data_IF_284594561466
#
_entry.id   IF_284594561466
#
_cell.length_a   1.000
_cell.length_b   1.000
_cell.length_c   1.000
_cell.angle_alpha   90.00
_cell.angle_beta   90.00
_cell.angle_gamma   90.00
#
_symmetry.space_group_name_H-M   'P 1'
#
loop_
_entity.id
_entity.type
_entity.pdbx_description
1 polymer ?
#
# COMPACT_ATOMS: atom_id res chain seq x y z
N UNK A 1 -69.33 -2.84 0.37
CA UNK A 1 -67.57 -2.37 0.28
C UNK A 1 -66.55 -3.59 0.45
N UNK A 2 -65.29 -3.49 -0.65
CA UNK A 2 -64.83 -4.97 -1.27
C UNK A 2 -63.49 -5.14 0.38
N UNK A 3 -64.00 -6.89 1.24
CA UNK A 3 -63.05 -7.35 2.13
C UNK A 3 -62.16 -7.11 0.94
N UNK A 4 -62.00 -7.83 -0.35
CA UNK A 4 -60.73 -7.93 -1.02
C UNK A 4 -59.87 -7.21 -0.91
N UNK A 5 -60.20 -5.80 -0.77
CA UNK A 5 -59.33 -4.46 -0.85
C UNK A 5 -58.33 -4.63 0.31
N UNK A 6 -58.81 -5.04 1.71
CA UNK A 6 -58.27 -5.26 3.21
C UNK A 6 -57.26 -6.06 2.66
N UNK A 7 -57.15 -7.41 2.19
CA UNK A 7 -56.62 -8.47 2.22
C UNK A 7 -55.02 -8.23 1.51
N UNK A 8 -55.10 -8.01 0.16
CA UNK A 8 -54.15 -6.85 -0.82
C UNK A 8 -53.00 -6.03 -0.12
N UNK A 9 -53.76 -5.26 1.12
CA UNK A 9 -52.76 -4.24 1.49
C UNK A 9 -51.62 -4.99 2.67
N UNK A 10 -52.54 -5.94 3.89
CA UNK A 10 -51.56 -6.60 4.41
C UNK A 10 -50.64 -7.54 3.69
N UNK A 11 -50.69 -8.31 2.66
CA UNK A 11 -49.53 -9.14 1.75
C UNK A 11 -48.62 -8.27 1.92
N UNK A 12 -49.09 -6.65 0.85
CA UNK A 12 -48.12 -5.89 0.56
C UNK A 12 -47.48 -5.16 1.81
N UNK A 13 -47.42 -4.80 2.80
CA UNK A 13 -47.00 -4.99 3.81
C UNK A 13 -45.99 -5.48 4.59
N UNK A 14 -46.32 -7.00 4.46
CA UNK A 14 -45.46 -7.83 4.90
C UNK A 14 -44.80 -8.01 4.20
N UNK A 15 -44.30 -8.23 2.79
CA UNK A 15 -43.74 -8.47 1.54
C UNK A 15 -42.51 -7.25 1.78
N UNK A 16 -43.01 -6.16 2.16
CA UNK A 16 -42.06 -4.31 1.86
C UNK A 16 -41.34 -5.10 3.23
N UNK A 17 -42.00 -5.34 4.74
CA UNK A 17 -41.20 -5.63 5.66
C UNK A 17 -40.04 -6.57 5.83
N UNK A 18 -40.14 -7.98 5.09
CA UNK A 18 -39.80 -8.42 4.78
C UNK A 18 -38.37 -8.30 3.97
N UNK A 19 -39.01 -7.94 2.74
CA UNK A 19 -37.70 -7.13 1.85
C UNK A 19 -36.46 -6.10 2.73
N UNK A 20 -37.15 -5.17 3.62
CA UNK A 20 -36.48 -4.40 4.72
C UNK A 20 -35.26 -5.33 5.20
N UNK A 21 -36.03 -6.07 6.07
CA UNK A 21 -35.49 -7.34 6.71
C UNK A 21 -34.09 -8.10 6.29
N UNK A 22 -34.53 -8.51 4.83
CA UNK A 22 -33.76 -8.98 3.97
C UNK A 22 -32.53 -7.95 3.61
N UNK A 23 -32.83 -6.72 3.43
CA UNK A 23 -31.58 -5.20 2.73
C UNK A 23 -30.65 -5.82 4.23
N UNK A 24 -31.34 -5.49 5.65
CA UNK A 24 -30.31 -4.74 6.56
C UNK A 24 -29.89 -6.44 6.89
N UNK A 25 -30.34 -7.46 7.12
CA UNK A 25 -29.51 -8.49 7.40
C UNK A 25 -28.36 -8.63 6.55
N UNK A 26 -28.55 -8.30 4.73
CA UNK A 26 -27.60 -8.56 4.42
C UNK A 26 -26.36 -7.43 4.11
N UNK A 27 -27.06 -6.57 4.35
CA UNK A 27 -25.68 -5.33 5.22
C UNK A 27 -24.66 -5.80 6.02
N UNK A 28 -25.61 -5.92 7.44
CA UNK A 28 -25.29 -6.39 8.82
C UNK A 28 -24.08 -7.16 8.49
N UNK A 29 -24.56 -8.40 7.42
CA UNK A 29 -23.61 -9.73 7.39
C UNK A 29 -22.81 -9.31 6.65
N UNK A 30 -22.33 -8.51 5.24
CA UNK A 30 -21.38 -8.29 4.86
C UNK A 30 -20.42 -7.17 5.59
N UNK A 31 -21.41 -6.44 6.83
CA UNK A 31 -19.92 -5.63 8.17
C UNK A 31 -19.47 -5.87 8.50
N UNK A 32 -20.34 -7.09 8.89
CA UNK A 32 -19.73 -8.15 10.01
C UNK A 32 -18.37 -9.11 9.60
N UNK A 33 -18.58 -9.71 8.07
CA UNK A 33 -17.42 -10.08 7.92
C UNK A 33 -16.37 -9.62 7.63
N UNK A 34 -16.43 -7.88 6.65
CA UNK A 34 -15.36 -7.37 6.52
C UNK A 34 -14.40 -6.76 7.76
N UNK A 35 -15.56 -6.24 8.63
CA UNK A 35 -14.46 -5.95 10.02
C UNK A 35 -13.79 -7.51 10.71
N UNK A 36 -14.25 -8.40 10.28
CA UNK A 36 -13.66 -9.99 11.34
C UNK A 36 -12.06 -9.63 10.33
N UNK A 37 -11.82 -9.73 8.59
CA UNK A 37 -11.00 -9.82 7.76
C UNK A 37 -9.92 -8.73 8.10
N UNK A 38 -10.40 -7.17 8.58
CA UNK A 38 -9.44 -5.97 9.01
C UNK A 38 -9.18 -6.14 10.40
N UNK A 39 -9.90 -6.83 11.07
CA UNK A 39 -9.70 -6.93 12.45
C UNK A 39 -8.30 -8.27 12.26
N UNK A 40 -8.52 -9.05 11.95
CA UNK A 40 -7.15 -10.14 11.54
C UNK A 40 -6.30 -9.52 10.64
N UNK A 41 -6.16 -8.83 9.73
CA UNK A 41 -5.16 -7.23 8.91
C UNK A 41 -4.70 -6.63 10.02
N UNK A 42 -5.60 -6.30 11.28
CA UNK A 42 -4.82 -5.28 12.07
C UNK A 42 -3.91 -6.22 13.50
N UNK A 43 -4.37 -7.11 13.88
CA UNK A 43 -3.80 -7.76 14.73
C UNK A 43 -2.64 -8.23 14.26
N UNK A 44 -2.43 -8.46 12.95
CA UNK A 44 -1.35 -9.47 12.06
C UNK A 44 -0.53 -8.38 12.00
N UNK A 45 -0.20 -7.14 11.98
CA UNK A 45 0.24 -6.10 11.87
C UNK A 45 0.61 -5.28 13.11
N UNK A 46 0.06 -5.32 14.42
CA UNK A 46 0.12 -5.25 15.67
C UNK A 46 1.34 -6.14 16.05
N UNK A 47 1.36 -7.33 15.42
CA UNK A 47 2.32 -8.67 15.87
C UNK A 47 3.46 -8.26 15.27
N UNK A 48 3.59 -7.38 13.87
CA UNK A 48 4.77 -7.13 13.17
C UNK A 48 5.62 -6.24 13.83
N UNK A 49 4.53 -4.81 14.47
CA UNK A 49 5.17 -3.97 15.15
C UNK A 49 5.94 -4.36 16.44
N UNK A 50 5.39 -4.87 16.76
CA UNK A 50 5.52 -5.64 18.60
C UNK A 50 7.32 -6.72 17.80
N UNK A 51 7.00 -7.02 16.76
CA UNK A 51 8.47 -8.16 16.70
C UNK A 51 9.76 -7.33 15.93
N UNK A 52 9.06 -6.23 15.25
CA UNK A 52 10.32 -6.09 14.01
C UNK A 52 10.31 -4.39 14.45
N UNK A 53 9.36 -3.88 15.32
CA UNK A 53 9.28 -2.00 15.71
C UNK A 53 8.67 -1.18 14.53
N UNK A 54 8.41 0.14 14.67
CA UNK A 54 7.63 0.62 13.97
C UNK A 54 8.08 1.03 13.03
N UNK A 55 7.33 0.97 11.55
CA UNK A 55 8.17 1.38 10.56
C UNK A 55 8.64 2.60 10.39
N UNK A 56 7.90 3.62 10.49
CA UNK A 56 8.43 5.12 10.95
C UNK A 56 9.26 5.51 11.35
N UNK A 57 9.77 4.31 12.39
CA UNK A 57 11.46 4.65 12.98
C UNK A 57 12.55 3.77 12.29
N UNK A 58 12.30 2.94 11.17
CA UNK A 58 12.91 2.09 10.65
C UNK A 58 14.71 3.08 10.09
N UNK A 59 15.41 2.64 10.41
CA UNK A 59 16.93 2.70 10.56
C UNK A 59 17.59 1.92 9.59
N UNK A 60 17.85 2.03 7.91
CA UNK A 60 18.17 1.33 7.57
C UNK A 60 19.84 1.03 7.80
N UNK A 61 20.22 0.05 7.86
CA UNK A 61 22.02 -0.86 7.82
C UNK A 61 22.84 -0.23 6.93
N UNK A 62 23.83 -0.38 7.08
CA UNK A 62 25.20 -0.37 5.88
C UNK A 62 24.81 1.45 5.11
N UNK A 63 24.78 2.34 5.95
CA UNK A 63 24.59 4.16 5.61
C UNK A 63 23.41 3.45 4.38
N UNK A 64 22.26 2.78 4.68
CA UNK A 64 21.02 2.83 3.69
C UNK A 64 21.62 2.29 2.60
N UNK A 65 22.59 1.69 2.38
CA UNK A 65 22.75 0.95 0.82
C UNK A 65 22.71 -0.56 0.99
N UNK A 66 21.46 -0.93 0.92
CA UNK A 66 20.92 -2.47 0.77
C UNK A 66 21.72 -3.48 0.47
N UNK A 67 22.12 -4.68 1.51
CA UNK A 67 23.01 -5.93 0.75
C UNK A 67 22.24 -6.77 0.27
N UNK A 68 22.93 -7.57 -0.44
CA UNK A 68 23.06 -8.61 -1.40
C UNK A 68 21.78 -9.28 -0.84
N UNK A 69 22.05 -10.17 0.44
CA UNK A 69 21.19 -10.78 1.14
C UNK A 69 19.70 -9.78 1.77
N UNK A 70 19.76 -8.63 1.89
CA UNK A 70 18.30 -7.96 1.86
C UNK A 70 17.37 -8.23 0.71
N UNK A 71 18.49 -7.51 -0.07
CA UNK A 71 17.52 -7.53 -1.36
C UNK A 71 16.78 -8.93 -1.75
N UNK A 72 17.47 -10.20 -1.36
CA UNK A 72 17.12 -11.69 -1.91
C UNK A 72 15.93 -11.59 -0.68
N UNK A 73 15.90 -11.32 0.56
CA UNK A 73 14.77 -11.52 1.00
C UNK A 73 13.44 -10.89 1.04
N UNK A 74 13.85 -9.66 0.21
CA UNK A 74 12.71 -8.68 -0.11
C UNK A 74 11.98 -9.32 -1.31
N UNK A 75 12.85 -9.68 -2.54
CA UNK A 75 12.79 -10.32 -3.54
C UNK A 75 11.80 -11.57 -3.33
N UNK A 76 12.12 -12.46 -2.16
CA UNK A 76 11.22 -13.82 -1.42
C UNK A 76 9.82 -13.43 -1.22
N UNK A 77 9.95 -12.20 -0.14
CA UNK A 77 8.78 -11.91 0.16
C UNK A 77 7.62 -11.58 -1.44
N UNK A 78 8.21 -10.85 -1.87
CA UNK A 78 7.35 -10.28 -3.20
C UNK A 78 7.04 -11.34 -3.84
N UNK A 79 7.71 -12.62 -4.26
CA UNK A 79 7.31 -14.12 -5.00
C UNK A 79 6.23 -14.55 -3.85
N UNK A 80 6.26 -14.67 -2.87
CA UNK A 80 5.60 -15.31 -1.92
C UNK A 80 3.91 -14.50 -1.82
N UNK A 81 3.84 -13.15 -2.04
CA UNK A 81 2.74 -12.41 -2.76
C UNK A 81 2.42 -12.78 -4.04
N UNK A 82 3.09 -13.06 -5.26
CA UNK A 82 3.10 -12.98 -6.70
C UNK A 82 1.45 -13.59 -6.82
N UNK A 83 0.92 -14.59 -6.34
CA UNK A 83 -0.66 -14.69 -6.50
C UNK A 83 -1.59 -13.84 -5.51
N UNK A 84 -1.47 -13.42 -4.98
CA UNK A 84 -2.05 -12.15 -4.37
C UNK A 84 -2.43 -11.30 -5.21
N UNK A 85 -0.77 -10.40 -5.49
CA UNK A 85 -0.91 -9.82 -6.20
C UNK A 85 -1.71 -9.50 -7.41
N UNK A 86 -1.37 -10.61 -8.25
CA UNK A 86 -2.20 -11.03 -9.21
C UNK A 86 -4.12 -10.91 -9.39
N UNK A 87 -4.38 -11.51 -8.18
CA UNK A 87 -5.62 -11.89 -8.02
C UNK A 87 -6.17 -9.95 -7.43
N UNK A 88 -5.50 -9.59 -6.83
CA UNK A 88 -6.16 -8.34 -6.18
C UNK A 88 -5.82 -7.77 -7.04
N UNK A 89 -4.86 -7.51 -8.08
CA UNK A 89 -4.84 -7.06 -9.80
C UNK A 89 -6.18 -6.74 -10.58
N UNK A 90 -7.05 -8.06 -10.83
CA UNK A 90 -8.19 -8.54 -11.17
C UNK A 90 -9.36 -8.23 -10.16
N UNK A 91 -9.50 -8.11 -9.36
CA UNK A 91 -10.48 -7.67 -8.75
C UNK A 91 -10.77 -6.42 -8.71
N UNK A 92 -9.34 -5.48 -8.35
CA UNK A 92 -9.22 -4.06 -9.21
C UNK A 92 -9.83 -3.62 -10.22
N UNK A 93 -9.39 -4.57 -11.13
CA UNK A 93 -10.07 -4.06 -12.99
C UNK A 93 -11.13 -4.62 -12.95
N UNK A 94 -11.75 -5.31 -12.21
CA UNK A 94 -13.42 -6.02 -12.33
C UNK A 94 -14.58 -4.98 -11.71
N UNK A 95 -13.82 -4.45 -10.28
CA UNK A 95 -14.19 -3.41 -9.98
C UNK A 95 -14.63 -2.31 -10.23
N UNK A 96 -13.07 -1.39 -11.06
CA UNK A 96 -13.31 -0.18 -11.74
C UNK A 96 -14.29 -0.57 -12.99
N UNK A 97 -14.19 -2.01 -13.83
CA UNK A 97 -14.93 -2.33 -15.50
C UNK A 97 -16.45 -2.03 -14.11
N UNK A 98 -17.08 -2.42 -13.11
CA UNK A 98 -18.38 -2.30 -12.97
C UNK A 98 -18.80 -0.59 -12.22
N UNK A 99 -17.85 -0.26 -11.74
CA UNK A 99 -17.81 1.55 -11.65
C UNK A 99 -18.37 2.31 -12.64
N UNK A 100 -17.65 2.13 -13.64
CA UNK A 100 -17.70 2.81 -14.72
C UNK A 100 -19.24 2.54 -15.61
N UNK A 101 -20.12 0.90 -15.80
CA UNK A 101 -20.92 0.43 -16.13
C UNK A 101 -21.76 1.35 -15.46
N UNK A 102 -21.78 1.35 -13.73
CA UNK A 102 -23.02 2.28 -13.02
C UNK A 102 -23.17 3.46 -13.07
N UNK A 103 -22.29 4.30 -13.87
CA UNK A 103 -21.99 5.50 -14.12
C UNK A 103 -22.67 6.01 -15.59
N UNK A 104 -22.54 5.07 -16.44
CA UNK A 104 -23.16 4.88 -17.69
C UNK A 104 -24.98 4.42 -17.67
N UNK A 105 -24.86 3.23 -16.84
CA UNK A 105 -26.61 2.75 -16.90
C UNK A 105 -27.57 3.16 -15.83
N UNK A 106 -26.77 3.95 -14.77
CA UNK A 106 -27.64 3.73 -13.44
C UNK A 106 -28.26 2.68 -13.06
N UNK A 107 -29.03 2.71 -12.12
CA UNK A 107 -29.81 1.73 -11.35
C UNK A 107 -29.87 1.00 -9.86
N UNK A 108 -30.55 0.84 -9.19
CA UNK A 108 -30.28 0.05 -8.18
C UNK A 108 -29.48 -1.40 -8.38
N UNK A 109 -29.84 -1.96 -9.49
CA UNK A 109 -29.10 -3.34 -9.55
C UNK A 109 -27.79 -3.15 -9.14
N UNK A 110 -27.55 -2.06 -10.50
CA UNK A 110 -26.04 -2.04 -10.54
C UNK A 110 -25.23 -1.46 -9.28
N UNK A 111 -26.22 -0.51 -8.70
CA UNK A 111 -25.55 0.12 -7.06
C UNK A 111 -25.90 -1.19 -6.15
N UNK A 112 -26.41 -1.90 -5.92
CA UNK A 112 -26.30 -3.32 -5.18
C UNK A 112 -25.52 -4.39 -5.65
N UNK A 113 -24.92 -4.50 -6.42
CA UNK A 113 -23.83 -5.50 -7.33
C UNK A 113 -22.27 -4.31 -6.88
N UNK A 114 -22.62 -3.47 -7.11
CA UNK A 114 -20.96 -2.45 -6.89
C UNK A 114 -20.89 -2.20 -5.47
N UNK A 115 -21.92 -2.41 -4.86
CA UNK A 115 -21.53 -2.70 -2.90
C UNK A 115 -21.07 -3.79 -2.81
N UNK A 116 -21.42 -4.78 -2.76
CA UNK A 116 -21.24 -6.18 -2.85
C UNK A 116 -20.00 -6.41 -3.10
N UNK A 117 -19.55 -6.28 -4.71
CA UNK A 117 -18.13 -6.26 -5.26
C UNK A 117 -16.94 -5.71 -4.69
N UNK A 118 -17.52 -4.32 -4.03
CA UNK A 118 -16.56 -3.42 -3.17
C UNK A 118 -16.26 -3.99 -1.93
N UNK A 119 -17.52 -4.90 -0.88
CA UNK A 119 -17.45 -6.03 -0.28
C UNK A 119 -16.38 -6.34 0.18
N UNK A 120 -16.58 -7.58 -1.16
CA UNK A 120 -15.77 -8.47 -1.30
C UNK A 120 -14.29 -7.70 -1.43
N UNK A 121 -14.07 -6.79 -2.44
CA UNK A 121 -12.54 -6.43 -2.72
C UNK A 121 -11.97 -5.67 -1.33
N UNK A 122 -12.52 -5.43 -0.58
CA UNK A 122 -12.49 -5.17 1.04
C UNK A 122 -12.26 -6.06 1.67
N UNK A 123 -12.68 -7.17 2.09
CA UNK A 123 -12.20 -8.31 2.37
C UNK A 123 -11.34 -9.30 1.85
N UNK A 124 -10.72 -8.80 0.14
CA UNK A 124 -9.80 -9.50 -0.10
C UNK A 124 -8.27 -9.02 0.06
N UNK A 125 -8.83 -7.30 0.15
CA UNK A 125 -7.28 -6.41 0.76
C UNK A 125 -6.91 -6.41 1.66
N UNK A 126 -7.82 -6.84 3.09
CA UNK A 126 -7.54 -7.31 4.03
C UNK A 126 -6.80 -8.57 4.33
N UNK A 127 -6.99 -9.37 4.13
CA UNK A 127 -6.39 -10.69 3.71
C UNK A 127 -4.84 -10.72 2.92
N UNK A 128 -5.20 -9.99 1.72
CA UNK A 128 -3.92 -9.79 0.68
C UNK A 128 -2.87 -8.97 2.64
N UNK A 129 -3.18 -7.82 3.24
CA UNK A 129 -2.18 -7.42 4.28
C UNK A 129 -2.31 -7.96 5.15
N UNK A 130 -2.80 -9.30 5.61
CA UNK A 130 -2.58 -10.17 6.33
C UNK A 130 -1.41 -11.52 5.84
N UNK A 131 -2.02 -12.02 4.89
CA UNK A 131 -0.61 -12.36 4.00
C UNK A 131 0.75 -11.95 4.14
N UNK A 132 0.79 -10.17 3.56
CA UNK A 132 1.98 -9.64 3.64
C UNK A 132 2.60 -9.71 4.98
N UNK A 133 2.11 -9.47 6.29
CA UNK A 133 2.65 -9.31 7.44
C UNK A 133 3.01 -10.67 7.84
N UNK A 134 2.23 -11.43 7.26
CA UNK A 134 2.71 -12.65 7.42
C UNK A 134 4.15 -13.38 6.66
N UNK A 135 4.40 -12.88 6.04
CA UNK A 135 5.38 -13.09 4.71
C UNK A 135 6.81 -12.39 5.34
N UNK A 136 6.49 -11.21 5.86
CA UNK A 136 7.09 -10.32 6.36
C UNK A 136 7.82 -10.96 7.63
N UNK A 137 6.91 -11.00 8.51
CA UNK A 137 7.43 -11.81 9.85
C UNK A 137 8.47 -12.84 9.62
N UNK A 138 7.56 -14.19 9.00
CA UNK A 138 8.82 -15.37 8.78
C UNK A 138 10.58 -14.97 7.83
N UNK A 139 10.52 -13.84 7.36
CA UNK A 139 11.44 -13.66 6.69
C UNK A 139 12.46 -12.42 7.44
N UNK A 140 11.86 -12.08 8.80
CA UNK A 140 12.52 -11.70 9.42
C UNK A 140 12.74 -9.75 8.72
N UNK A 141 11.61 -9.54 8.57
CA UNK A 141 11.66 -8.00 8.14
C UNK A 141 10.61 -7.68 8.52
N UNK A 142 10.79 -5.97 8.57
CA UNK A 142 9.48 -4.82 9.14
C UNK A 142 8.98 -4.33 8.09
N UNK A 143 7.64 -3.74 7.96
CA UNK A 143 7.07 -3.13 7.15
C UNK A 143 8.13 -1.85 6.62
N UNK A 144 8.77 -1.06 7.43
CA UNK A 144 9.71 0.15 7.40
C UNK A 144 10.63 -0.43 6.59
N UNK A 145 11.49 -1.54 6.45
CA UNK A 145 12.21 -2.15 5.74
C UNK A 145 11.83 -2.33 4.39
N UNK A 146 10.89 -2.97 4.28
CA UNK A 146 9.98 -3.36 2.96
C UNK A 146 9.58 -2.38 2.38
N UNK A 147 9.17 -1.09 2.69
CA UNK A 147 8.84 0.07 2.28
C UNK A 147 10.21 0.80 2.19
N UNK A 148 11.13 0.80 2.90
CA UNK A 148 12.47 1.38 2.09
C UNK A 148 13.18 0.55 1.01
N UNK A 149 13.04 -0.87 1.27
CA UNK A 149 13.52 -1.88 -0.15
C UNK A 149 12.15 -1.33 -1.33
N UNK A 150 11.45 -1.30 -1.29
CA UNK A 150 10.37 -0.91 -2.31
C UNK A 150 10.90 0.50 -3.28
N UNK A 151 10.93 1.43 -2.49
CA UNK A 151 11.15 2.68 -2.94
C UNK A 151 12.47 2.98 -3.65
N UNK A 152 13.39 2.34 -3.01
CA UNK A 152 14.87 1.88 -3.79
C UNK A 152 14.86 1.36 -5.09
N UNK A 153 14.09 0.09 -5.07
CA UNK A 153 14.59 -0.94 -6.09
C UNK A 153 13.06 -0.06 -7.09
N UNK A 154 11.61 -0.12 -7.00
CA UNK A 154 10.84 0.34 -7.64
C UNK A 154 11.05 1.90 -8.01
N UNK A 155 11.06 3.19 -7.47
CA UNK A 155 11.26 4.11 -7.66
C UNK A 155 12.47 5.07 -7.63
N UNK A 156 13.41 4.35 -7.11
CA UNK A 156 14.76 4.82 -7.67
C UNK A 156 15.70 4.78 -8.59
N UNK A 157 15.42 2.90 -8.58
CA UNK A 157 16.57 2.19 -9.45
C UNK A 157 15.54 1.80 -10.90
N UNK A 158 14.60 1.19 -10.56
CA UNK A 158 13.65 1.15 -12.15
C UNK A 158 12.82 2.47 -12.49
N UNK A 159 12.74 3.52 -11.81
CA UNK A 159 11.73 4.75 -12.32
C UNK A 159 10.50 4.78 -12.51
N UNK A 160 9.63 3.94 -11.81
CA UNK A 160 8.55 4.02 -11.82
C UNK A 160 8.11 5.30 -10.55
N UNK A 161 6.76 5.91 -11.25
CA UNK A 161 6.10 6.65 -11.06
C UNK A 161 5.03 6.17 -9.52
N UNK A 162 5.90 6.76 -8.19
CA UNK A 162 4.83 6.31 -7.31
C UNK A 162 3.51 6.58 -7.26
N UNK A 163 2.54 7.34 -8.21
CA UNK A 163 1.14 7.27 -8.52
C UNK A 163 0.99 6.49 -9.71
N UNK A 164 1.59 5.62 -9.96
CA UNK A 164 0.98 4.51 -10.59
C UNK A 164 0.12 3.66 -10.21
N UNK A 165 -0.93 2.96 -10.82
CA UNK A 165 -2.25 2.52 -10.15
C UNK A 165 -3.59 3.56 -9.68
N UNK A 166 -2.63 4.54 -8.97
CA UNK A 166 -3.43 5.67 -8.48
C UNK A 166 -4.44 6.99 -9.44
N UNK A 167 -4.04 6.48 -10.74
CA UNK A 167 -4.52 7.62 -11.52
C UNK A 167 -5.60 6.55 -12.17
N UNK A 168 -5.74 5.34 -12.61
CA UNK A 168 -6.31 4.17 -12.61
C UNK A 168 -7.69 3.93 -12.26
N UNK A 169 -7.24 4.28 -10.62
CA UNK A 169 -8.08 3.48 -9.34
C UNK A 169 -9.15 5.05 -9.05
N UNK A 170 -8.98 5.58 -9.06
CA UNK A 170 -9.28 7.08 -8.38
C UNK A 170 -9.49 7.04 -7.22
N UNK A 171 -8.82 6.09 -5.98
CA UNK A 171 -8.72 5.28 -4.95
C UNK A 171 -8.12 7.02 -4.18
N UNK A 172 -9.12 7.71 -3.36
CA UNK A 172 -8.44 8.23 -2.58
C UNK A 172 -8.74 7.18 -0.89
N UNK A 173 -7.70 7.27 -0.29
CA UNK A 173 -7.44 7.01 1.29
C UNK A 173 -7.56 8.04 2.04
N UNK A 174 -8.66 7.91 2.95
CA UNK A 174 -8.97 9.41 3.37
C UNK A 174 -10.33 9.30 4.14
N UNK A 175 -10.16 9.41 5.60
CA UNK A 175 -11.05 9.65 6.21
C UNK A 175 -10.70 9.12 7.86
N UNK A 176 -11.22 9.56 8.59
CA UNK A 176 -10.84 9.55 10.40
C UNK A 176 -11.25 7.76 10.56
N UNK A 177 -11.68 6.60 9.78
CA UNK A 177 -11.99 5.53 9.91
C UNK A 177 -10.92 4.76 8.77
N UNK A 178 -10.29 5.32 8.06
CA UNK A 178 -9.15 4.77 7.02
C UNK A 178 -9.82 4.26 5.79
N UNK A 179 -11.27 4.67 5.46
CA UNK A 179 -12.01 4.48 4.44
C UNK A 179 -11.10 4.41 2.98
N UNK A 180 -11.09 3.73 2.00
CA UNK A 180 -11.15 3.72 0.39
C UNK A 180 -12.82 4.96 0.04
N UNK A 181 -12.52 6.15 0.04
CA UNK A 181 -13.06 7.02 -0.73
C UNK A 181 -12.68 6.84 -2.47
N UNK A 182 -13.46 7.16 -3.07
CA UNK A 182 -13.50 7.26 -4.95
C UNK A 182 -14.03 8.39 -5.05
N UNK A 183 -12.84 9.33 -5.26
CA UNK A 183 -13.29 10.54 -6.59
C UNK A 183 -12.54 10.53 -7.47
N UNK A 184 -13.84 10.74 -8.88
CA UNK A 184 -13.58 10.80 -10.31
C UNK A 184 -13.45 12.03 -11.01
N UNK A 185 -13.36 12.86 -10.12
CA UNK A 185 -13.38 14.16 -10.93
C UNK A 185 -11.69 14.58 -11.43
N UNK A 186 -11.66 14.96 -12.64
CA UNK A 186 -10.13 14.85 -13.34
C UNK A 186 -9.20 16.12 -13.21
N UNK A 187 -9.90 16.98 -12.43
CA UNK A 187 -9.45 18.22 -11.55
C UNK A 187 -8.65 17.75 -10.06
N UNK A 188 -8.58 15.87 -9.97
CA UNK A 188 -8.15 16.21 -8.55
C UNK A 188 -6.83 14.65 -9.20
N UNK A 189 -6.32 14.64 -10.05
CA UNK A 189 -5.63 13.79 -10.75
C UNK A 189 -4.21 14.02 -10.59
N UNK A 190 -3.79 15.89 -10.69
CA UNK A 190 -2.47 16.57 -10.32
C UNK A 190 -2.32 16.36 -9.01
N UNK A 191 -3.87 16.74 -7.75
CA UNK A 191 -4.00 16.40 -6.66
C UNK A 191 -3.36 14.88 -6.01
N UNK A 192 -3.95 13.89 -7.10
CA UNK A 192 -3.53 12.46 -6.48
C UNK A 192 -2.16 12.01 -6.32
N UNK A 193 -1.68 12.59 -7.53
CA UNK A 193 -0.42 12.50 -7.94
C UNK A 193 0.78 13.15 -7.15
N UNK A 194 0.37 14.53 -6.69
CA UNK A 194 1.22 14.85 -5.67
C UNK A 194 0.47 14.21 -4.02
N UNK A 195 -0.17 14.09 -3.87
CA UNK A 195 -0.52 13.12 -2.57
C UNK A 195 0.02 11.73 -2.51
N UNK A 196 0.58 10.89 -3.45
CA UNK A 196 1.42 9.86 -3.82
C UNK A 196 2.55 10.03 -3.28
N UNK A 197 3.47 11.16 -4.32
CA UNK A 197 4.56 11.70 -3.99
C UNK A 197 5.03 11.91 -2.47
N UNK A 198 4.22 13.17 -2.72
CA UNK A 198 4.46 13.95 -0.84
C UNK A 198 4.42 12.39 0.15
N UNK A 199 3.81 11.24 -0.08
CA UNK A 199 3.66 10.21 0.97
C UNK A 199 5.20 9.55 1.06
N UNK A 200 5.29 8.91 -0.29
CA UNK A 200 6.82 8.27 -1.07
C UNK A 200 7.63 9.52 0.04
N UNK A 201 8.10 10.79 -0.32
CA UNK A 201 8.57 11.63 0.62
C UNK A 201 8.72 11.55 2.03
N UNK A 202 7.41 11.69 2.70
CA UNK A 202 7.05 11.49 3.82
C UNK A 202 7.58 10.54 4.43
N UNK A 203 7.46 9.05 4.01
CA UNK A 203 7.89 7.83 4.37
C UNK A 203 9.15 7.71 4.38
N UNK A 204 9.94 8.26 3.62
CA UNK A 204 11.21 7.31 2.99
C UNK A 204 12.52 8.72 3.54
N UNK A 205 12.07 9.94 3.15
CA UNK A 205 12.88 10.76 3.50
C UNK A 205 13.66 10.57 4.96
N UNK A 206 13.27 10.68 6.07
CA UNK A 206 13.13 10.55 7.55
C UNK A 206 14.31 9.18 7.64
N UNK A 207 14.01 7.87 6.68
CA UNK A 207 14.67 6.69 6.95
C UNK A 207 16.14 6.92 5.91
N UNK A 208 16.65 7.70 4.92
CA UNK A 208 17.56 8.03 4.26
C UNK A 208 18.05 8.74 5.04
N UNK A 209 17.62 9.86 5.85
CA UNK A 209 17.82 10.50 7.00
C UNK A 209 19.00 9.88 8.01
N UNK A 210 18.19 8.63 9.10
CA UNK A 210 18.82 8.12 9.55
C UNK A 210 20.25 7.16 8.99
N UNK A 211 19.58 6.75 8.10
CA UNK A 211 20.68 5.89 7.00
C UNK A 211 22.16 6.36 7.05
N UNK A 212 21.88 8.31 6.64
CA UNK A 212 22.84 9.31 6.55
C UNK A 212 24.01 9.31 7.89
N UNK A 213 23.47 9.32 8.94
CA UNK A 213 23.80 9.45 10.51
C UNK A 213 24.10 8.73 10.62
N UNK A 214 23.65 7.16 10.61
CA UNK A 214 24.38 6.11 11.22
C UNK A 214 25.85 5.75 10.20
N UNK A 215 25.58 5.82 8.92
CA UNK A 215 26.93 5.86 8.18
C UNK A 215 28.01 7.23 8.80
N UNK A 216 27.94 8.11 9.20
CA UNK A 216 28.85 9.09 9.38
C UNK A 216 29.30 8.56 11.31
N UNK A 217 28.19 7.82 11.88
CA UNK A 217 28.75 7.91 13.29
C UNK A 217 29.36 6.38 13.59
N UNK A 218 30.03 6.22 12.41
CA UNK A 218 30.59 4.69 12.62
C UNK A 218 32.45 5.68 12.97
N UNK A 219 33.08 5.20 14.27
CA UNK A 219 34.35 5.55 15.36
C UNK A 219 35.26 5.06 14.09
N UNK A 220 35.92 6.28 13.85
CA UNK A 220 37.02 5.72 12.84
C UNK A 220 38.23 5.19 13.45
N UNK A 221 38.38 4.84 14.48
CA UNK A 221 39.16 3.89 15.24
C UNK A 221 38.75 2.21 15.22
N UNK A 222 36.95 2.24 15.22
CA UNK A 222 36.92 0.93 14.64
C UNK A 222 37.29 0.13 13.48
N UNK A 223 38.02 -0.59 13.21
CA UNK A 223 38.05 -1.51 12.53
C UNK A 223 36.49 -1.53 11.34
N UNK A 224 36.42 -0.96 10.58
CA UNK A 224 35.20 -1.55 9.23
C UNK A 224 35.59 -2.75 8.91
N UNK A 225 34.29 -3.58 9.59
CA UNK A 225 34.08 -5.24 9.17
C UNK A 225 33.89 -4.86 7.68
N UNK A 226 34.44 -5.91 6.99
CA UNK A 226 35.04 -5.51 5.88
C UNK A 226 33.33 -5.25 4.54
N UNK A 227 32.34 -5.97 5.25
CA UNK A 227 31.06 -5.74 5.05
C UNK A 227 29.96 -4.87 5.46
N UNK A 228 30.37 -3.93 6.20
CA UNK A 228 29.71 -2.40 6.31
C UNK A 228 30.37 -1.48 5.62
N UNK A 229 31.43 -1.60 5.07
CA UNK A 229 32.59 -0.46 4.66
C UNK A 229 31.50 0.22 3.05
N UNK A 230 30.13 1.07 3.83
CA UNK A 230 29.68 2.36 3.10
C UNK A 230 30.45 2.69 1.78
N UNK A 231 30.63 2.67 0.63
CA UNK A 231 31.20 3.02 -0.76
C UNK A 231 31.10 4.84 -0.36
N UNK A 232 32.14 5.50 -0.50
CA UNK A 232 32.00 6.96 -0.13
C UNK A 232 31.35 7.89 -0.97
N UNK A 233 31.15 7.11 -2.28
CA UNK A 233 30.43 7.62 -3.30
C UNK A 233 28.75 7.05 -3.15
N UNK A 234 27.90 6.59 -2.45
CA UNK A 234 26.55 6.31 -1.87
C UNK A 234 26.52 7.22 -0.63
N UNK A 235 27.51 7.56 0.27
CA UNK A 235 27.43 8.57 1.06
C UNK A 235 27.34 10.19 0.38
N UNK A 236 27.95 10.31 -0.20
CA UNK A 236 28.02 11.48 -1.02
C UNK A 236 26.73 11.27 -1.98
N UNK A 237 26.31 10.47 -2.90
CA UNK A 237 25.04 10.70 -3.38
C UNK A 237 23.89 10.65 -2.56
N UNK A 238 23.82 9.82 -1.17
CA UNK A 238 22.68 10.24 -0.22
C UNK A 238 22.71 11.65 0.29
N UNK A 239 24.32 12.59 0.76
CA UNK A 239 23.89 13.46 1.13
C UNK A 239 23.16 14.38 0.21
N UNK A 240 23.40 14.53 -0.92
CA UNK A 240 23.13 15.32 -2.11
C UNK A 240 21.74 15.22 -2.47
N UNK A 241 21.24 13.87 -2.41
CA UNK A 241 19.77 13.26 -2.51
C UNK A 241 18.86 14.25 -1.44
N UNK A 242 19.59 14.11 0.02
CA UNK A 242 18.44 14.47 0.83
C UNK A 242 19.01 16.33 0.99
N UNK A 243 19.53 17.17 0.34
CA UNK A 243 19.48 18.32 -0.21
C UNK A 243 18.09 18.49 -0.64
N UNK A 244 18.99 17.88 -1.78
CA UNK A 244 17.35 17.91 -3.17
C UNK A 244 16.18 17.91 -2.23
N UNK A 245 15.99 17.13 -1.44
CA UNK A 245 14.64 16.59 -0.95
C UNK A 245 13.99 17.90 0.28
N UNK A 246 15.13 18.54 0.40
CA UNK A 246 14.69 19.42 1.72
C UNK A 246 14.63 20.90 0.64
N UNK A 247 14.28 20.89 -0.46
CA UNK A 247 14.30 22.12 -1.23
C UNK A 247 12.92 21.67 -2.01
N UNK A 248 12.07 20.49 -2.24
CA UNK A 248 11.17 20.09 -2.82
C UNK A 248 10.41 19.22 -2.34
N UNK A 249 9.28 19.57 -1.88
CA UNK A 249 8.50 18.60 -0.64
C UNK A 249 7.58 17.38 -1.26
N UNK A 250 7.65 17.41 -2.77
CA UNK A 250 7.24 16.72 -3.81
C UNK A 250 7.97 15.97 -4.63
N UNK A 251 9.41 15.93 -4.00
CA UNK A 251 10.18 14.98 -4.92
C UNK A 251 10.27 13.83 -3.99
N UNK A 252 10.69 13.01 -4.84
CA UNK A 252 10.58 11.40 -4.11
C UNK A 252 12.42 11.00 -4.50
N UNK A 253 12.84 9.83 -3.59
CA UNK A 253 13.91 9.93 -3.97
C UNK A 253 14.64 9.50 -5.52
N UNK A 254 15.88 10.42 -5.58
CA UNK A 254 16.27 9.73 -6.90
C UNK A 254 15.60 9.80 -8.61
N UNK A 255 14.50 10.76 -8.52
CA UNK A 255 13.50 11.22 -9.37
C UNK A 255 14.32 11.04 -10.56
N UNK A 256 16.17 11.51 -10.31
CA UNK A 256 16.70 11.77 -11.68
C UNK A 256 17.49 10.62 -12.04
N UNK A 257 17.25 9.64 -11.33
CA UNK A 257 17.94 8.76 -11.56
C UNK A 257 19.04 7.86 -10.28
N UNK A 258 18.85 6.73 -10.19
CA UNK A 258 19.55 5.98 -9.35
C UNK A 258 21.32 6.75 -9.23
N UNK A 259 21.97 6.21 -8.15
CA UNK A 259 23.30 6.61 -8.28
C UNK A 259 23.86 5.24 -8.65
N UNK A 260 25.07 5.14 -9.15
CA UNK A 260 25.68 3.76 -9.42
C UNK A 260 26.01 2.82 -8.54
N UNK A 261 26.33 3.01 -6.94
CA UNK A 261 26.51 2.09 -5.95
C UNK A 261 25.02 1.22 -5.92
N UNK A 262 23.80 2.32 -5.91
CA UNK A 262 22.39 1.88 -5.54
C UNK A 262 22.09 0.61 -6.93
N UNK A 263 22.66 1.14 -8.29
CA UNK A 263 22.26 0.52 -9.17
C UNK A 263 22.75 -0.74 -9.31
N UNK A 264 23.99 -0.99 -8.93
CA UNK A 264 24.74 -2.39 -8.58
C UNK A 264 24.44 -2.83 -7.52
N UNK A 265 23.21 -2.75 -6.68
CA UNK A 265 23.44 -3.14 -5.90
C UNK A 265 21.71 -4.23 -5.64
N UNK A 266 21.12 -3.41 -7.55
CA UNK A 266 19.58 -4.12 -7.70
C UNK A 266 20.31 -4.83 -9.31
N UNK A 267 21.72 -4.39 -9.58
CA UNK A 267 21.25 -4.88 -11.44
C UNK A 267 21.01 -6.45 -11.74
N UNK A 268 21.65 -7.05 -10.29
CA UNK A 268 21.59 -8.88 -10.76
C UNK A 268 19.98 -8.78 -10.84
N UNK A 269 19.47 -8.30 -9.93
CA UNK A 269 17.97 -9.21 -9.86
C UNK A 269 16.92 -8.05 -11.04
N UNK A 270 17.06 -7.25 -11.89
CA UNK A 270 16.51 -5.83 -12.80
C UNK A 270 15.12 -6.53 -13.16
N UNK A 271 15.38 -7.72 -13.96
CA UNK A 271 14.48 -8.36 -14.46
C UNK A 271 13.36 -9.01 -13.69
N UNK A 272 13.51 -9.79 -12.60
CA UNK A 272 12.62 -10.14 -11.48
C UNK A 272 12.07 -8.85 -11.16
N UNK A 273 12.84 -7.64 -10.77
CA UNK A 273 12.38 -6.63 -9.96
C UNK A 273 10.84 -6.37 -11.34
N UNK A 274 11.23 -6.11 -11.98
CA UNK A 274 10.34 -5.64 -13.55
C UNK A 274 9.03 -6.70 -13.24
N UNK A 275 9.35 -7.96 -13.31
CA UNK A 275 8.36 -9.05 -12.91
C UNK A 275 7.22 -8.90 -11.91
N UNK A 276 8.28 -8.50 -10.85
CA UNK A 276 7.39 -8.26 -9.85
C UNK A 276 6.71 -6.93 -9.48
N UNK A 277 6.92 -6.02 -10.50
CA UNK A 277 6.01 -4.93 -10.15
C UNK A 277 4.48 -4.84 -10.87
N UNK A 278 3.61 -4.37 -10.20
CA UNK A 278 2.45 -4.70 -10.40
C UNK A 278 1.69 -2.85 -10.46
N UNK A 279 2.07 -2.50 -11.46
CA UNK A 279 1.02 -1.40 -11.86
C UNK A 279 -0.04 -1.10 -11.23
N UNK A 280 -1.46 -1.99 -10.99
CA UNK A 280 -2.51 -1.90 -10.21
C UNK A 280 -2.59 -2.15 -8.74
N UNK A 281 -1.51 -2.56 -8.64
CA UNK A 281 -1.30 -2.93 -7.41
C UNK A 281 -0.52 -2.10 -6.29
N UNK A 282 0.24 -1.13 -7.29
CA UNK A 282 1.89 0.10 -6.32
C UNK A 282 0.73 0.45 -4.98
N UNK A 283 -0.77 1.17 -5.35
CA UNK A 283 -0.90 2.08 -4.38
C UNK A 283 -1.32 0.86 -3.16
N UNK A 284 -1.29 -0.22 -3.05
CA UNK A 284 -2.13 -1.13 -1.53
C UNK A 284 -0.92 -1.38 -1.07
N UNK A 285 0.33 -1.96 -1.67
CA UNK A 285 1.98 -2.48 -1.47
C UNK A 285 2.84 -1.72 -0.01
N UNK A 286 2.36 -0.79 -0.02
CA UNK A 286 2.73 0.49 0.93
C UNK A 286 1.63 0.83 1.87
N UNK A 287 1.24 0.81 1.83
CA UNK A 287 -0.63 1.24 2.60
C UNK A 287 -0.05 0.62 4.18
N UNK A 288 0.21 0.93 5.07
CA UNK A 288 0.25 0.53 6.69
C UNK A 288 -0.54 1.68 7.00
N UNK A 289 -1.14 1.21 8.38
CA UNK A 289 -1.92 2.89 9.14
C UNK A 289 -0.91 3.06 9.50
N UNK A 290 -0.60 4.69 9.72
CA UNK A 290 0.19 5.14 10.54
C UNK A 290 -1.00 5.07 12.00
N UNK A 291 0.34 4.31 12.96
CA UNK A 291 -0.06 4.40 14.47
C UNK A 291 -0.67 5.97 14.68
N UNK A 292 -1.76 5.76 15.38
CA UNK A 292 -2.74 7.29 15.71
C UNK A 292 -1.88 7.73 16.14
N UNK A 293 -1.64 9.12 15.67
CA UNK A 293 -0.78 10.36 17.01
C UNK A 293 -1.59 10.03 18.26
N UNK A 294 -0.60 9.43 19.15
CA UNK A 294 -0.89 9.84 20.42
C UNK A 294 -1.26 11.46 21.22
N UNK A 295 -2.39 11.67 20.63
CA UNK A 295 -2.87 13.17 21.21
C UNK A 295 -2.61 13.20 23.06
#
# INVERSE_FOLDING_TARGET
>A
MNGKLKKGLGIGCALLVIAVFLVIGSVAFVLQRVSGDYRQARDSQEALFAEQGDPWQYTPGNGGLPTAERVAVFLTVRRELGEWRASTATMLADFLHLKQKKEEQGGLLTTYRLAREGGDLASHLARYWTARNRALMRHGMGLGEYAYLYALAYYAYLGYDPADGVRRLGLELGGEAGGLTLRADASAEGERQDRAWARVHHLITPMLRRAAESGSAADPAAEPAADLAVAPAWHQALTQELDLLAESPLRYPWRDGAPQPLADAFRAHRQELEQLYGVAVNPVEWLFEQPAAED
#
